data_IF_476946856911
#
_entry.id   IF_476946856911
#
_cell.length_a   1.000
_cell.length_b   1.000
_cell.length_c   1.000
_cell.angle_alpha   90.00
_cell.angle_beta   90.00
_cell.angle_gamma   90.00
#
_symmetry.space_group_name_H-M   'P 1'
#
loop_
_entity.id
_entity.type
_entity.pdbx_description
1 polymer ?
#
# COMPACT_ATOMS: atom_id res chain seq x y z
N UNK A 1 -26.52 8.08 -10.65
CA UNK A 1 -26.31 6.70 -11.46
C UNK A 1 -24.84 6.94 -11.43
N UNK A 2 -24.28 6.16 -10.66
CA UNK A 2 -22.73 5.82 -10.73
C UNK A 2 -22.52 4.92 -11.73
N UNK A 3 -21.48 5.30 -12.65
CA UNK A 3 -21.24 4.54 -14.13
C UNK A 3 -20.41 3.57 -13.34
N UNK A 4 -20.60 2.22 -13.70
CA UNK A 4 -19.77 1.23 -13.55
C UNK A 4 -19.23 0.97 -15.32
N UNK A 5 -18.34 -0.19 -14.92
CA UNK A 5 -17.42 -0.32 -16.51
C UNK A 5 -16.93 -1.91 -15.94
N UNK A 6 -17.36 -2.43 -17.18
CA UNK A 6 -16.95 -3.83 -17.27
C UNK A 6 -15.59 -4.05 -18.03
N UNK A 7 -14.96 -4.84 -17.33
CA UNK A 7 -13.49 -5.09 -17.06
C UNK A 7 -13.52 -6.49 -17.68
N UNK A 8 -12.67 -7.19 -18.65
CA UNK A 8 -12.45 -8.54 -19.30
C UNK A 8 -10.81 -8.51 -19.58
N UNK A 9 -10.47 -9.68 -18.89
CA UNK A 9 -9.53 -10.00 -19.01
C UNK A 9 -9.19 -11.74 -18.55
N UNK A 10 -8.17 -12.49 -18.97
CA UNK A 10 -7.77 -13.51 -18.52
C UNK A 10 -6.88 -13.79 -17.09
N UNK A 11 -7.60 -14.49 -16.70
CA UNK A 11 -6.85 -15.57 -15.53
C UNK A 11 -6.86 -16.62 -15.80
N UNK A 12 -4.74 -17.17 -14.95
CA UNK A 12 -4.73 -18.60 -15.52
C UNK A 12 -5.79 -19.05 -14.23
N UNK A 13 -5.74 -20.78 -14.65
CA UNK A 13 -6.29 -21.75 -13.95
C UNK A 13 -6.47 -21.57 -12.38
N UNK A 14 -5.07 -21.46 -11.65
CA UNK A 14 -5.05 -21.75 -10.39
C UNK A 14 -5.46 -20.75 -9.75
N UNK A 15 -5.02 -19.36 -10.30
CA UNK A 15 -5.38 -17.69 -9.44
C UNK A 15 -7.37 -18.10 -9.80
N UNK A 16 -7.86 -18.63 -10.83
CA UNK A 16 -9.08 -18.24 -11.05
C UNK A 16 -9.63 -19.39 -9.79
N UNK A 17 -9.49 -20.70 -9.64
CA UNK A 17 -9.87 -21.30 -8.56
C UNK A 17 -9.53 -20.73 -7.06
N UNK A 18 -8.34 -20.12 -6.79
CA UNK A 18 -8.06 -19.43 -5.65
C UNK A 18 -9.25 -18.23 -5.26
N UNK A 19 -9.61 -17.47 -6.63
CA UNK A 19 -10.52 -16.58 -6.46
C UNK A 19 -11.52 -16.85 -5.98
N UNK A 20 -12.11 -18.01 -6.42
CA UNK A 20 -13.34 -19.21 -6.34
C UNK A 20 -13.70 -19.08 -5.02
N UNK A 21 -12.82 -19.97 -4.22
CA UNK A 21 -12.60 -20.46 -3.25
C UNK A 21 -12.41 -19.27 -2.07
N UNK A 22 -11.94 -18.28 -2.30
CA UNK A 22 -11.67 -16.77 -0.97
C UNK A 22 -13.24 -16.27 -0.89
N UNK A 23 -14.07 -16.05 -2.53
CA UNK A 23 -15.37 -15.24 -2.58
C UNK A 23 -16.16 -16.56 -1.95
N UNK A 24 -16.29 -17.64 -2.37
CA UNK A 24 -17.37 -19.12 -1.52
C UNK A 24 -16.84 -18.58 -0.07
N UNK A 25 -15.71 -18.40 0.22
CA UNK A 25 -15.75 -18.90 1.98
C UNK A 25 -16.20 -17.59 2.69
N UNK A 26 -15.87 -16.46 1.57
CA UNK A 26 -16.43 -15.11 1.91
C UNK A 26 -17.99 -14.58 1.92
N UNK A 27 -18.65 -15.91 1.56
CA UNK A 27 -20.36 -15.90 0.64
C UNK A 27 -20.30 -14.63 0.19
N UNK A 28 -19.58 -14.08 -1.12
CA UNK A 28 -19.23 -13.13 -1.95
C UNK A 28 -19.53 -13.47 -3.38
N UNK A 29 -19.89 -12.80 -4.20
CA UNK A 29 -19.99 -13.81 -5.54
C UNK A 29 -18.14 -12.92 -6.23
N UNK A 30 -18.02 -13.73 -7.11
CA UNK A 30 -16.96 -13.64 -7.74
C UNK A 30 -16.69 -12.70 -8.09
N UNK A 31 -17.51 -12.32 -8.62
CA UNK A 31 -17.33 -10.50 -9.19
C UNK A 31 -17.64 -9.51 -8.54
N UNK A 32 -17.72 -9.35 -7.33
CA UNK A 32 -17.52 -8.30 -6.34
C UNK A 32 -16.49 -8.98 -5.64
N UNK A 33 -15.98 -10.10 -5.32
CA UNK A 33 -14.79 -10.23 -4.89
C UNK A 33 -13.53 -9.44 -5.73
N UNK A 34 -13.81 -9.75 -7.08
CA UNK A 34 -12.46 -9.10 -8.38
C UNK A 34 -12.55 -7.61 -8.17
N UNK A 35 -13.89 -7.18 -8.43
CA UNK A 35 -14.09 -6.03 -8.42
C UNK A 35 -13.38 -5.29 -6.69
N UNK A 36 -13.81 -5.86 -5.69
CA UNK A 36 -13.46 -4.59 -4.49
C UNK A 36 -11.75 -4.98 -4.27
N UNK A 37 -11.04 -5.97 -4.80
CA UNK A 37 -9.39 -6.58 -5.10
C UNK A 37 -8.93 -5.34 -5.86
N UNK A 38 -9.51 -5.08 -6.81
CA UNK A 38 -9.15 -4.53 -7.99
C UNK A 38 -9.09 -3.08 -6.97
N UNK A 39 -10.12 -2.92 -6.79
CA UNK A 39 -10.32 -1.49 -5.80
C UNK A 39 -9.43 -1.15 -4.51
N UNK A 40 -9.22 -2.39 -3.82
CA UNK A 40 -8.22 -1.97 -3.01
C UNK A 40 -6.66 -2.31 -3.08
N UNK A 41 -6.72 -2.65 -4.08
CA UNK A 41 -5.03 -2.26 -5.12
C UNK A 41 -5.27 -0.63 -5.35
N UNK A 42 -5.72 -0.55 -5.94
CA UNK A 42 -5.40 0.60 -7.13
C UNK A 42 -5.49 1.50 -5.85
N UNK A 43 -6.27 1.76 -5.01
CA UNK A 43 -6.62 3.23 -3.53
C UNK A 43 -4.90 3.02 -3.13
N UNK A 44 -4.62 1.38 -2.96
CA UNK A 44 -3.35 1.13 -2.14
C UNK A 44 -1.80 1.70 -3.04
N UNK A 45 -2.20 1.69 -4.43
CA UNK A 45 -0.71 1.80 -5.21
C UNK A 45 -1.33 3.55 -5.55
N UNK A 46 -2.25 3.88 -5.58
CA UNK A 46 -2.63 5.51 -5.59
C UNK A 46 -2.16 6.51 -4.73
N UNK A 47 -2.30 5.64 -3.58
CA UNK A 47 -1.78 6.17 -2.07
C UNK A 47 -0.59 6.23 -2.22
N UNK A 48 0.72 5.21 -2.56
CA UNK A 48 2.16 4.90 -2.31
C UNK A 48 2.73 5.96 -3.80
N UNK A 49 2.36 5.94 -5.28
CA UNK A 49 2.65 7.20 -5.69
C UNK A 49 2.50 8.39 -5.52
N UNK A 50 1.51 8.59 -4.65
CA UNK A 50 1.33 9.54 -4.34
C UNK A 50 2.40 10.28 -3.29
N UNK A 51 2.25 9.07 -1.92
CA UNK A 51 3.46 9.35 -1.09
C UNK A 51 4.69 9.91 -1.76
N UNK A 52 5.54 8.46 -2.62
CA UNK A 52 6.64 8.21 -3.29
C UNK A 52 7.13 9.98 -4.01
N UNK A 53 6.00 10.62 -4.92
CA UNK A 53 6.12 11.86 -5.55
C UNK A 53 6.49 13.03 -4.92
N UNK A 54 5.58 12.94 -3.22
CA UNK A 54 6.20 13.90 -2.28
C UNK A 54 8.12 14.27 -2.06
N UNK A 55 7.90 12.99 -2.36
CA UNK A 55 9.55 12.62 -1.50
C UNK A 55 10.43 12.50 -3.29
N UNK A 56 10.37 12.46 -4.40
CA UNK A 56 10.68 12.79 -5.50
C UNK A 56 10.55 14.33 -5.50
N UNK A 57 9.82 15.10 -5.34
CA UNK A 57 9.56 16.56 -5.65
C UNK A 57 10.40 17.18 -4.41
N UNK A 58 10.34 17.01 -3.26
CA UNK A 58 11.61 17.33 -2.45
C UNK A 58 12.80 17.06 -2.52
N UNK A 59 12.95 16.11 -3.18
CA UNK A 59 14.52 15.37 -3.47
C UNK A 59 15.27 16.29 -4.69
N UNK A 60 14.25 17.01 -6.08
CA UNK A 60 14.36 17.28 -7.29
C UNK A 60 14.43 19.22 -6.10
N UNK A 61 13.74 19.67 -5.39
CA UNK A 61 14.03 20.97 -4.85
C UNK A 61 14.96 21.37 -4.02
N UNK A 62 15.95 19.96 -3.91
CA UNK A 62 17.24 19.88 -2.75
C UNK A 62 16.64 19.75 -0.91
N UNK A 63 15.25 19.49 -1.10
CA UNK A 63 15.15 19.22 0.24
C UNK A 63 15.37 18.05 1.00
N UNK A 64 17.05 17.73 0.31
CA UNK A 64 17.31 16.25 1.28
C UNK A 64 18.14 16.67 2.76
N UNK A 65 18.09 15.42 3.26
CA UNK A 65 18.36 15.46 4.97
C UNK A 65 20.11 14.92 5.00
N UNK A 66 21.05 15.37 4.80
CA UNK A 66 22.36 14.28 5.24
C UNK A 66 22.24 13.61 5.69
N UNK A 67 22.93 12.31 5.56
CA UNK A 67 22.96 10.91 6.21
C UNK A 67 23.16 11.03 7.76
N UNK A 68 24.54 11.54 8.00
CA UNK A 68 24.74 11.39 9.00
C UNK A 68 23.86 12.54 10.31
N UNK A 69 23.11 13.25 9.69
CA UNK A 69 22.10 13.84 10.27
C UNK A 69 20.71 12.52 10.92
N UNK A 70 20.67 12.31 9.23
CA UNK A 70 19.60 11.27 10.42
C UNK A 70 19.63 10.20 10.52
N UNK A 71 21.28 10.01 10.79
CA UNK A 71 21.77 8.65 11.92
C UNK A 71 21.64 9.40 13.53
N UNK A 72 21.95 10.64 13.41
CA UNK A 72 22.40 10.99 14.80
C UNK A 72 20.55 11.57 15.45
N UNK A 73 19.39 11.56 14.61
CA UNK A 73 18.27 11.77 15.04
C UNK A 73 17.63 10.81 15.22
N UNK A 74 18.04 9.18 14.55
CA UNK A 74 17.97 8.17 14.78
C UNK A 74 17.97 7.85 16.12
N UNK A 75 19.02 7.85 16.22
CA UNK A 75 19.91 7.61 18.14
C UNK A 75 19.63 8.26 18.80
N UNK A 76 18.84 9.26 18.63
CA UNK A 76 18.66 9.89 19.72
C UNK A 76 17.38 9.54 20.05
N UNK A 77 16.54 9.21 18.90
CA UNK A 77 15.10 8.33 19.34
C UNK A 77 14.96 7.19 19.94
N UNK A 78 16.19 6.09 19.62
CA UNK A 78 16.40 4.85 20.24
C UNK A 78 16.69 5.04 21.92
N UNK A 79 17.66 6.22 22.02
CA UNK A 79 17.65 6.32 23.44
C UNK A 79 16.86 6.71 24.46
N UNK A 80 16.11 8.08 24.17
CA UNK A 80 15.04 8.26 24.29
C UNK A 80 14.06 6.91 24.94
N UNK A 81 13.64 6.35 23.75
CA UNK A 81 12.30 5.17 23.82
C UNK A 81 13.48 4.07 25.09
N UNK A 82 14.87 3.76 24.78
CA UNK A 82 15.13 2.76 25.83
C UNK A 82 15.41 3.38 27.25
N UNK A 83 15.23 4.82 27.60
CA UNK A 83 15.17 5.29 28.58
C UNK A 83 13.72 5.43 29.32
N UNK A 84 12.64 5.43 28.51
CA UNK A 84 11.65 5.03 28.89
C UNK A 84 11.08 3.95 29.46
N UNK A 85 11.58 2.78 28.61
CA UNK A 85 11.36 1.42 28.52
C UNK A 85 12.16 0.45 29.64
N UNK A 86 12.81 1.47 30.60
CA UNK A 86 14.21 0.81 31.49
C UNK A 86 13.69 1.04 33.12
N UNK A 87 12.84 2.03 32.84
CA UNK A 87 11.80 2.31 34.14
C UNK A 87 10.53 1.53 34.68
#
# INVERSE_FOLDING_TARGET
MSKSAVITTRLDTETLNLVDQVAAAQGRSRADFAAEAIRRIAESESDMMAFLQKGIDAANRGELVPHDQVMAELDERIAAHQARCSR
#
